data_IF_133737177475
#
_entry.id   IF_133737177475
#
_cell.length_a   1.000
_cell.length_b   1.000
_cell.length_c   1.000
_cell.angle_alpha   90.00
_cell.angle_beta   90.00
_cell.angle_gamma   90.00
#
_symmetry.space_group_name_H-M   'P 1'
#
loop_
_entity.id
_entity.type
_entity.pdbx_description
1 polymer ?
#
# COMPACT_ATOMS: atom_id res chain seq x y z
N UNK A 1 -13.42 -14.29 -33.21
CA UNK A 1 -11.92 -15.14 -32.21
C UNK A 1 -11.82 -14.18 -31.26
N UNK A 2 -12.39 -15.28 -29.91
CA UNK A 2 -12.46 -14.74 -28.73
C UNK A 2 -11.03 -15.32 -27.79
N UNK A 3 -10.53 -14.50 -27.57
CA UNK A 3 -9.06 -14.87 -26.85
C UNK A 3 -9.59 -14.95 -25.30
N UNK A 4 -9.40 -16.44 -25.46
CA UNK A 4 -9.28 -17.07 -23.64
C UNK A 4 -8.48 -16.83 -23.45
N UNK A 5 -8.43 -15.74 -21.84
CA UNK A 5 -7.43 -15.68 -21.13
C UNK A 5 -7.44 -17.21 -20.31
N UNK A 6 -6.53 -17.49 -20.74
CA UNK A 6 -5.62 -18.91 -20.07
C UNK A 6 -5.38 -18.44 -18.73
N UNK A 7 -6.15 -18.59 -17.39
CA UNK A 7 -6.01 -18.66 -16.16
C UNK A 7 -4.44 -18.84 -15.57
N UNK A 8 -3.73 -18.16 -15.13
CA UNK A 8 -2.42 -18.81 -14.86
C UNK A 8 -2.05 -19.95 -13.90
N UNK A 9 -1.72 -21.26 -14.11
CA UNK A 9 -1.10 -22.21 -13.68
C UNK A 9 -1.15 -21.67 -11.94
N UNK A 10 -2.01 -23.13 -11.41
CA UNK A 10 -2.41 -23.03 -9.92
C UNK A 10 -0.47 -23.07 -9.11
N UNK A 11 0.46 -23.70 -9.77
CA UNK A 11 1.93 -23.63 -9.18
C UNK A 11 2.86 -22.86 -9.12
N UNK A 12 2.05 -21.49 -9.24
CA UNK A 12 2.60 -20.07 -9.26
C UNK A 12 2.46 -20.12 -7.41
N UNK A 13 3.00 -20.81 -6.87
CA UNK A 13 3.11 -20.76 -5.28
C UNK A 13 3.87 -18.89 -4.52
N UNK A 14 2.58 -18.79 -3.91
CA UNK A 14 2.46 -17.25 -2.93
C UNK A 14 4.15 -16.65 -3.77
N UNK A 15 4.05 -15.92 -4.51
CA UNK A 15 5.41 -15.60 -4.48
C UNK A 15 5.31 -14.24 -3.63
N UNK A 16 6.62 -14.33 -2.59
CA UNK A 16 6.76 -13.53 -1.51
C UNK A 16 7.18 -12.58 -2.11
N UNK A 17 5.93 -11.35 -2.30
CA UNK A 17 6.06 -9.96 -2.62
C UNK A 17 7.14 -9.16 -2.32
N UNK A 18 8.13 -8.80 -2.82
CA UNK A 18 9.19 -7.92 -2.20
C UNK A 18 9.48 -6.52 -3.20
N UNK A 19 9.67 -5.46 -2.26
CA UNK A 19 9.54 -4.16 -2.51
C UNK A 19 9.58 -3.26 -1.27
N UNK A 20 9.21 -1.92 -1.45
CA UNK A 20 9.19 -0.85 -0.44
C UNK A 20 7.90 0.02 -1.11
N UNK A 21 7.17 0.56 0.16
CA UNK A 21 5.86 0.94 0.03
C UNK A 21 6.53 2.29 0.56
N UNK A 22 6.43 3.71 0.15
CA UNK A 22 6.80 4.92 1.11
C UNK A 22 5.45 5.60 0.79
N UNK A 23 4.71 5.49 2.19
CA UNK A 23 3.91 7.01 1.90
C UNK A 23 4.34 8.30 2.50
N UNK A 24 3.59 9.40 1.59
CA UNK A 24 4.24 10.59 1.36
C UNK A 24 3.22 11.31 2.32
N UNK A 25 3.61 12.36 3.15
CA UNK A 25 2.52 12.49 4.54
C UNK A 25 2.98 14.28 4.83
N UNK A 26 2.00 14.85 4.71
CA UNK A 26 2.36 16.27 5.23
C UNK A 26 1.71 15.79 6.98
N UNK A 27 3.14 16.31 8.24
CA UNK A 27 2.46 16.12 9.62
C UNK A 27 1.12 16.87 9.74
N UNK A 28 0.17 16.04 10.66
CA UNK A 28 -1.35 16.14 11.07
C UNK A 28 -1.25 17.73 11.74
N UNK A 29 -0.57 19.03 11.33
CA UNK A 29 -0.57 20.31 12.37
C UNK A 29 -1.71 20.65 11.80
N UNK A 30 -2.03 21.82 12.58
CA UNK A 30 -3.70 22.62 13.28
C UNK A 30 -2.78 23.97 11.94
N UNK A 31 -3.69 23.92 10.97
CA UNK A 31 -3.71 25.47 10.23
C UNK A 31 -2.14 25.01 9.44
N UNK A 32 -1.59 24.08 9.21
CA UNK A 32 -0.56 23.70 8.21
C UNK A 32 -0.66 22.44 7.38
N UNK A 33 -1.75 21.67 8.05
CA UNK A 33 -2.33 20.44 6.77
C UNK A 33 -3.48 20.79 6.12
N UNK A 34 -3.71 20.42 5.16
CA UNK A 34 -5.65 20.23 4.86
C UNK A 34 -6.31 21.55 4.87
N UNK A 35 -5.44 22.69 4.71
CA UNK A 35 -5.73 23.93 4.89
C UNK A 35 -6.95 24.41 4.32
N UNK A 36 -7.83 24.14 3.06
CA UNK A 36 -8.64 24.13 2.50
C UNK A 36 -9.79 23.00 2.99
N UNK A 37 -9.25 22.57 4.01
CA UNK A 37 -10.99 22.09 4.97
C UNK A 37 -11.15 23.03 6.29
N UNK A 38 -10.17 24.05 6.29
CA UNK A 38 -10.46 25.15 7.48
C UNK A 38 -11.76 25.30 7.58
N UNK A 39 -12.23 25.76 6.28
CA UNK A 39 -13.60 26.54 6.38
C UNK A 39 -14.84 25.33 7.00
N UNK A 40 -14.56 24.51 6.50
CA UNK A 40 -15.68 23.23 7.31
C UNK A 40 -15.49 22.87 8.60
N UNK A 41 -14.07 22.56 8.80
CA UNK A 41 -13.38 21.75 9.49
C UNK A 41 -12.69 22.55 11.52
N UNK A 42 -12.24 23.78 10.91
CA UNK A 42 -12.04 24.42 11.76
C UNK A 42 -10.34 24.09 11.54
N UNK A 43 -9.15 24.44 11.86
CA UNK A 43 -7.64 24.39 12.30
C UNK A 43 -7.81 23.01 12.98
N UNK A 44 -8.04 22.66 13.70
CA UNK A 44 -8.45 21.51 14.66
C UNK A 44 -8.97 19.85 14.20
N UNK A 45 -10.19 20.41 13.43
CA UNK A 45 -10.37 19.82 12.65
C UNK A 45 -9.88 19.21 11.79
N UNK A 46 -9.38 20.02 11.04
CA UNK A 46 -8.50 19.57 9.39
C UNK A 46 -7.25 19.01 10.22
N UNK A 47 -6.87 18.93 10.96
CA UNK A 47 -5.61 18.25 11.76
C UNK A 47 -6.09 16.88 12.12
N UNK A 48 -7.51 16.69 12.48
CA UNK A 48 -7.40 15.81 13.06
C UNK A 48 -8.11 14.64 12.07
N UNK A 49 -8.61 15.11 10.86
CA UNK A 49 -8.84 14.13 9.38
C UNK A 49 -7.69 13.89 9.26
N UNK A 50 -7.00 14.71 8.80
CA UNK A 50 -5.47 14.36 7.95
C UNK A 50 -4.98 13.28 9.16
N UNK A 51 -5.16 13.79 10.51
CA UNK A 51 -4.53 12.40 11.66
C UNK A 51 -5.20 10.78 11.00
N UNK A 52 -6.39 11.20 10.73
CA UNK A 52 -7.29 9.84 10.37
C UNK A 52 -7.02 9.08 9.91
N UNK A 53 -6.97 9.79 8.18
CA UNK A 53 -6.65 9.48 7.05
C UNK A 53 -5.54 8.61 6.77
N UNK A 54 -4.30 9.14 7.20
CA UNK A 54 -2.74 8.84 7.58
C UNK A 54 -3.26 7.16 8.43
N UNK A 55 -3.98 7.50 9.57
CA UNK A 55 -3.91 6.03 10.29
C UNK A 55 -4.59 5.05 9.68
N UNK A 56 -5.61 5.27 8.97
CA UNK A 56 -6.21 4.22 7.81
C UNK A 56 -5.10 4.00 7.06
N UNK A 57 -4.39 4.96 6.12
CA UNK A 57 -3.37 4.47 5.25
C UNK A 57 -2.64 3.26 5.98
N UNK A 58 -1.93 3.83 7.09
CA UNK A 58 -0.96 2.93 7.91
C UNK A 58 -1.62 1.59 8.07
N UNK A 59 -2.54 1.47 8.91
CA UNK A 59 -3.39 0.20 9.96
C UNK A 59 -3.67 -0.59 8.22
N UNK A 60 -4.12 -0.46 7.48
CA UNK A 60 -4.72 -1.05 5.72
C UNK A 60 -3.35 -1.39 5.45
N UNK A 61 -2.49 -0.90 5.44
CA UNK A 61 -0.67 -1.15 4.95
C UNK A 61 -0.34 -2.12 5.60
N UNK A 62 -0.15 -2.27 7.59
CA UNK A 62 0.47 -2.65 8.07
C UNK A 62 -0.82 -4.40 8.42
N UNK A 63 -1.84 -4.61 8.43
CA UNK A 63 -3.08 -5.35 8.18
C UNK A 63 -2.63 -6.21 6.89
N UNK A 64 -1.99 -5.97 6.41
CA UNK A 64 -2.14 -6.53 4.50
C UNK A 64 -1.19 -7.59 4.76
N UNK A 65 -1.62 -8.66 4.56
CA UNK A 65 -0.83 -10.12 5.11
C UNK A 65 -0.04 -10.68 3.89
N UNK A 66 -0.32 -10.18 2.66
CA UNK A 66 0.09 -10.21 1.25
C UNK A 66 1.62 -9.16 1.42
N UNK A 67 1.57 -8.23 1.80
CA UNK A 67 2.52 -6.82 2.39
C UNK A 67 3.18 -7.02 2.96
N UNK A 68 2.90 -8.55 4.21
CA UNK A 68 4.24 -8.53 5.31
C UNK A 68 5.79 -8.32 4.92
N UNK A 69 6.08 -9.13 3.39
CA UNK A 69 7.61 -9.03 3.30
C UNK A 69 7.88 -7.56 2.35
N UNK A 70 6.85 -6.73 2.14
CA UNK A 70 6.90 -5.11 1.63
C UNK A 70 7.73 -4.59 2.47
N UNK A 71 8.71 -3.58 2.66
CA UNK A 71 9.41 -3.02 3.55
C UNK A 71 8.00 -1.53 3.48
N UNK A 72 8.08 -0.65 4.76
CA UNK A 72 7.56 0.53 4.72
C UNK A 72 7.96 1.43 5.33
N UNK A 73 7.92 2.70 4.63
CA UNK A 73 8.24 3.83 5.14
C UNK A 73 7.24 4.62 5.07
N UNK A 74 7.52 5.61 6.53
CA UNK A 74 6.79 6.92 6.25
C UNK A 74 7.81 8.16 5.80
N UNK A 75 7.95 8.88 4.70
CA UNK A 75 8.16 9.53 4.16
C UNK A 75 7.25 10.93 4.87
N UNK A 76 7.58 11.71 5.43
CA UNK A 76 7.33 12.94 6.46
C UNK A 76 7.75 14.19 6.59
N UNK A 77 6.74 15.25 6.60
CA UNK A 77 7.74 16.55 6.42
C UNK A 77 6.11 17.88 7.33
N UNK A 78 6.61 19.01 7.64
CA UNK A 78 7.89 19.15 8.03
C UNK A 78 9.07 19.17 9.05
N UNK A 79 10.44 18.58 8.89
CA UNK A 79 11.15 17.79 9.97
C UNK A 79 11.03 19.24 11.16
N UNK A 80 10.26 18.66 11.98
CA UNK A 80 10.02 19.68 13.69
C UNK A 80 9.83 18.37 14.66
N UNK A 81 10.11 18.80 15.64
CA UNK A 81 10.12 17.71 17.23
C UNK A 81 8.29 17.73 16.89
N UNK A 82 7.46 18.73 17.08
CA UNK A 82 6.21 18.70 17.14
C UNK A 82 5.65 17.76 16.13
N UNK A 83 6.13 17.90 14.73
CA UNK A 83 5.82 16.43 13.53
C UNK A 83 6.10 15.37 14.00
N UNK A 84 7.60 15.00 14.20
CA UNK A 84 8.41 13.97 14.93
C UNK A 84 7.06 13.48 15.66
N UNK A 85 6.64 14.48 17.14
CA UNK A 85 6.18 13.67 18.17
C UNK A 85 4.35 12.78 17.49
N UNK A 86 3.85 13.81 16.72
CA UNK A 86 2.77 13.42 16.42
C UNK A 86 2.47 11.99 15.46
N UNK A 87 3.51 12.07 14.86
CA UNK A 87 3.48 10.95 14.05
C UNK A 87 4.07 9.60 14.86
N UNK A 88 4.68 9.81 15.73
CA UNK A 88 5.76 8.58 16.71
C UNK A 88 3.84 8.31 17.66
N UNK A 89 2.93 9.41 17.82
CA UNK A 89 1.99 9.05 18.53
C UNK A 89 0.93 8.30 17.81
N UNK A 90 0.68 8.47 16.44
CA UNK A 90 -0.10 7.82 15.39
C UNK A 90 0.43 6.04 15.70
N UNK A 91 1.50 5.97 15.51
CA UNK A 91 2.22 4.53 15.47
C UNK A 91 1.94 3.72 17.09
N UNK A 92 2.15 4.96 17.94
CA UNK A 92 1.56 4.58 19.00
C UNK A 92 0.16 3.63 19.16
N UNK A 93 -0.29 4.77 18.89
CA UNK A 93 -2.27 4.79 19.11
C UNK A 93 -2.28 3.30 18.58
N UNK A 94 -1.60 2.75 17.32
CA UNK A 94 -1.84 1.69 16.48
C UNK A 94 -1.08 0.58 16.51
N UNK A 95 -0.65 0.99 17.82
CA UNK A 95 0.49 -0.69 18.52
C UNK A 95 1.69 -0.94 17.34
N UNK A 96 1.85 -0.19 16.20
CA UNK A 96 2.91 -0.88 15.41
C UNK A 96 4.05 -0.21 15.88
N UNK A 97 5.13 -1.03 15.83
CA UNK A 97 6.32 -0.76 15.97
C UNK A 97 7.11 0.14 14.40
N UNK A 98 8.18 1.20 15.11
CA UNK A 98 8.70 2.08 14.13
C UNK A 98 10.32 1.68 14.90
N UNK A 99 11.23 2.48 13.77
CA UNK A 99 12.36 3.12 13.73
C UNK A 99 12.89 4.32 13.11
N UNK A 100 13.23 4.58 13.61
CA UNK A 100 13.94 6.10 13.33
C UNK A 100 15.15 5.54 11.86
N UNK A 101 14.64 6.42 10.56
CA UNK A 101 15.00 6.58 9.65
C UNK A 101 16.27 7.34 9.29
N UNK A 102 16.56 8.39 10.47
CA UNK A 102 17.47 9.83 10.24
C UNK A 102 18.90 8.84 10.12
N UNK A 103 19.59 10.20 9.06
CA UNK A 103 20.87 9.49 8.70
C UNK A 103 21.76 9.21 9.52
N UNK A 104 22.26 9.28 10.89
CA UNK A 104 23.22 8.65 11.88
C UNK A 104 23.30 6.96 11.62
N UNK A 105 22.19 6.45 10.98
CA UNK A 105 22.41 5.36 10.64
C UNK A 105 23.10 4.55 9.51
N UNK A 106 22.92 5.59 8.37
CA UNK A 106 23.27 5.49 7.00
C UNK A 106 24.34 6.23 6.44
N UNK A 107 25.30 6.02 7.44
CA UNK A 107 26.44 6.94 6.54
C UNK A 107 27.51 5.90 6.59
N UNK A 108 27.62 5.69 5.10
CA UNK A 108 28.87 5.42 3.94
C UNK A 108 29.42 4.36 4.26
N UNK A 109 28.81 3.12 3.77
CA UNK A 109 30.08 2.07 3.06
C UNK A 109 30.50 3.08 2.20
N UNK A 110 30.94 3.96 1.47
CA UNK A 110 32.04 4.43 0.88
C UNK A 110 33.40 3.89 1.12
N UNK A 111 33.50 2.76 -0.25
CA UNK A 111 34.91 2.39 -0.13
C UNK A 111 35.94 4.05 -0.39
N UNK A 112 36.32 3.38 0.83
CA UNK A 112 37.60 4.51 0.81
C UNK A 112 38.72 3.83 1.73
N UNK A 113 39.40 3.13 0.43
CA UNK A 113 41.34 2.55 1.31
C UNK A 113 41.95 3.47 1.99
N UNK A 114 41.83 3.62 3.32
CA UNK A 114 42.63 3.70 4.44
C UNK A 114 42.12 2.96 5.96
N UNK A 115 42.89 2.21 6.23
CA UNK A 115 43.15 2.09 7.61
C UNK A 115 42.40 2.54 8.75
N UNK A 116 42.34 1.83 9.71
CA UNK A 116 42.06 1.86 10.98
C UNK A 116 40.55 3.10 11.57
N UNK A 117 39.55 2.24 11.76
CA UNK A 117 39.09 2.15 13.06
C UNK A 117 37.43 1.14 12.90
N UNK A 118 37.68 -0.45 12.98
CA UNK A 118 36.74 -1.14 13.24
C UNK A 118 35.64 -0.57 13.97
N UNK A 119 34.61 0.11 13.93
CA UNK A 119 33.22 0.06 14.92
C UNK A 119 32.32 -1.16 14.62
N UNK A 120 32.41 -1.98 15.08
CA UNK A 120 31.79 -3.04 14.55
C UNK A 120 30.25 -3.14 13.89
N UNK A 121 30.06 -3.64 12.95
CA UNK A 121 28.42 -3.53 12.31
C UNK A 121 27.21 -4.41 13.25
N UNK A 122 27.50 -4.66 14.58
CA UNK A 122 26.46 -5.15 15.22
C UNK A 122 25.34 -4.19 16.13
N UNK A 123 25.63 -3.13 15.86
CA UNK A 123 24.28 -2.70 16.63
C UNK A 123 22.92 -1.88 16.13
N UNK A 124 22.66 -2.29 14.59
CA UNK A 124 21.77 -2.72 13.96
C UNK A 124 21.56 -4.69 13.60
N UNK A 125 21.07 -4.92 14.55
CA UNK A 125 20.09 -6.15 14.56
C UNK A 125 18.60 -6.08 14.28
N UNK A 126 18.30 -5.42 12.92
CA UNK A 126 16.89 -5.28 12.21
C UNK A 126 17.12 -7.01 11.28
N UNK A 127 17.31 -7.88 12.10
CA UNK A 127 17.40 -9.16 11.73
C UNK A 127 15.64 -9.11 12.27
N UNK A 128 14.88 -9.11 11.53
CA UNK A 128 13.02 -9.49 11.88
C UNK A 128 12.21 -8.54 12.12
N UNK A 129 12.71 -7.25 11.95
CA UNK A 129 11.22 -6.27 11.97
C UNK A 129 10.18 -5.89 11.10
N UNK A 130 9.57 -5.91 11.02
CA UNK A 130 7.91 -5.86 10.06
C UNK A 130 7.53 -4.01 10.98
N UNK A 131 8.63 -3.51 11.58
CA UNK A 131 8.76 -1.98 11.93
C UNK A 131 8.52 -0.88 10.60
N UNK A 132 7.63 0.08 10.67
CA UNK A 132 7.95 0.87 9.46
C UNK A 132 8.85 1.97 10.33
N UNK A 133 10.13 2.61 8.59
CA UNK A 133 10.82 2.98 9.11
C UNK A 133 10.46 4.77 8.72
N UNK A 134 10.78 5.55 10.03
CA UNK A 134 10.22 7.41 10.26
C UNK A 134 11.17 7.60 9.21
N UNK A 135 11.20 8.15 7.96
CA UNK A 135 12.04 9.39 7.17
C UNK A 135 11.46 10.71 7.40
N UNK A 136 12.15 11.60 8.19
CA UNK A 136 11.90 13.14 7.60
C UNK A 136 12.15 13.22 6.59
N UNK A 137 11.56 14.42 5.88
CA UNK A 137 12.28 14.85 4.19
C UNK A 137 13.40 16.27 4.95
N UNK A 138 14.40 15.91 4.78
CA UNK A 138 15.67 17.29 5.22
C UNK A 138 14.72 18.49 4.40
N UNK A 139 14.87 19.33 5.39
CA UNK A 139 13.99 20.84 4.63
C UNK A 139 12.83 20.97 4.25
N UNK A 140 12.53 21.86 4.91
CA UNK A 140 11.29 22.21 4.35
C UNK A 140 9.81 21.80 4.70
N UNK A 141 8.70 22.51 4.21
CA UNK A 141 7.50 22.08 3.89
C UNK A 141 6.89 21.32 2.58
N UNK A 142 6.58 20.58 2.77
CA UNK A 142 5.62 19.77 0.89
C UNK A 142 5.27 21.51 0.01
N UNK A 143 6.75 21.48 -0.43
CA UNK A 143 6.96 22.76 -1.22
C UNK A 143 6.76 21.98 -2.66
N UNK A 144 5.66 22.57 -3.88
CA UNK A 144 5.77 21.70 -5.11
C UNK A 144 7.37 22.06 -5.62
N UNK A 145 7.93 23.37 -5.33
CA UNK A 145 9.47 23.09 -5.95
C UNK A 145 10.31 22.12 -5.55
N UNK A 146 10.12 21.58 -4.67
CA UNK A 146 11.26 20.51 -4.15
C UNK A 146 10.58 19.45 -3.75
N UNK A 147 9.39 19.20 -3.60
CA UNK A 147 9.12 17.68 -3.48
C UNK A 147 9.59 16.78 -4.73
N UNK A 148 10.03 17.26 -5.78
CA UNK A 148 10.18 16.39 -6.73
C UNK A 148 11.99 15.76 -6.06
N UNK A 149 12.50 16.56 -6.23
CA UNK A 149 14.16 16.07 -5.36
C UNK A 149 14.05 15.44 -4.06
N UNK A 150 12.99 15.59 -2.74
CA UNK A 150 12.68 14.77 -1.95
C UNK A 150 12.20 13.12 -2.25
N UNK A 151 11.46 13.21 -3.34
CA UNK A 151 11.12 11.72 -3.91
C UNK A 151 11.98 11.13 -4.56
N UNK A 152 13.05 11.63 -5.00
CA UNK A 152 14.22 11.22 -5.73
C UNK A 152 15.29 10.67 -4.56
N UNK A 153 15.30 11.55 -3.72
CA UNK A 153 16.19 10.76 -2.33
C UNK A 153 15.44 10.15 -1.35
N UNK A 154 14.48 9.33 -1.55
CA UNK A 154 13.27 8.66 -0.85
C UNK A 154 13.59 7.45 -1.64
N UNK A 155 13.61 7.86 -2.82
CA UNK A 155 13.51 6.56 -3.93
C UNK A 155 15.17 5.81 -3.99
N UNK A 156 16.11 6.70 -4.02
CA UNK A 156 17.76 6.22 -3.63
C UNK A 156 17.41 5.41 -2.26
N UNK A 157 17.06 5.89 -1.64
CA UNK A 157 16.93 5.28 -0.05
C UNK A 157 16.12 4.04 0.35
N UNK A 158 15.00 4.12 -0.30
CA UNK A 158 14.37 2.65 -0.15
C UNK A 158 15.07 1.71 -1.01
N UNK A 159 15.44 1.91 -2.32
CA UNK A 159 16.18 0.49 -3.09
C UNK A 159 17.71 1.13 -1.91
N UNK A 160 18.19 1.11 -1.65
CA UNK A 160 19.53 1.31 -0.59
C UNK A 160 19.35 0.29 0.31
N UNK A 161 17.83 0.76 1.24
CA UNK A 161 17.82 -0.66 2.36
C UNK A 161 17.03 -1.75 2.03
N UNK A 162 16.67 -1.89 0.72
CA UNK A 162 16.21 -3.13 -0.08
C UNK A 162 17.60 -3.95 -0.39
N UNK A 163 18.73 -3.56 -0.32
CA UNK A 163 19.64 -4.37 -1.14
C UNK A 163 20.71 -4.62 0.25
N UNK A 164 20.55 -3.98 1.23
CA UNK A 164 21.43 -4.18 2.74
C UNK A 164 20.83 -5.79 3.33
N UNK A 165 19.20 -5.65 3.32
CA UNK A 165 18.13 -6.71 3.72
C UNK A 165 18.35 -7.74 2.85
N UNK A 166 18.84 -7.78 1.49
CA UNK A 166 18.32 -8.65 0.42
C UNK A 166 19.73 -9.85 0.80
N UNK A 167 20.99 -9.05 1.07
CA UNK A 167 22.18 -9.76 1.36
C UNK A 167 22.27 -10.59 2.22
N UNK A 168 21.91 -9.80 3.97
CA UNK A 168 21.69 -10.96 4.70
C UNK A 168 21.29 -12.07 5.32
N UNK A 169 20.06 -12.00 4.18
CA UNK A 169 19.51 -13.56 4.37
C UNK A 169 20.18 -15.25 3.66
N UNK A 170 20.82 -14.60 3.01
CA UNK A 170 21.59 -15.92 2.27
C UNK A 170 23.02 -16.42 3.38
N UNK A 171 23.46 -16.13 4.21
CA UNK A 171 24.66 -16.37 5.03
C UNK A 171 24.57 -17.22 5.75
N UNK A 172 23.47 -18.21 6.24
CA UNK A 172 23.15 -19.53 6.92
C UNK A 172 22.28 -20.57 5.77
N UNK A 173 23.36 -21.44 5.12
CA UNK A 173 23.54 -22.90 5.00
C UNK A 173 24.48 -23.20 4.28
N UNK A 174 25.86 -23.68 5.25
CA UNK A 174 26.23 -25.06 4.67
C UNK A 174 26.78 -25.05 3.23
N UNK A 175 28.36 -25.21 3.47
CA UNK A 175 29.04 -25.35 2.44
C UNK A 175 28.56 -26.50 2.03
N UNK A 176 28.41 -26.56 0.32
CA UNK A 176 28.30 -27.33 -0.97
C UNK A 176 28.24 -26.26 -2.38
N UNK A 177 29.19 -26.14 -3.04
CA UNK A 177 29.67 -25.55 -3.96
C UNK A 177 28.40 -25.80 -5.45
N UNK A 178 27.44 -25.09 -5.85
CA UNK A 178 26.87 -25.04 -7.02
C UNK A 178 26.74 -23.68 -7.56
N UNK A 179 27.17 -23.37 -8.94
CA UNK A 179 27.66 -22.32 -9.34
C UNK A 179 26.25 -21.49 -10.09
N UNK A 180 25.09 -21.27 -9.62
CA UNK A 180 24.17 -20.79 -9.98
C UNK A 180 23.99 -19.20 -9.53
N UNK A 181 25.47 -18.37 -10.21
CA UNK A 181 24.95 -16.81 -10.14
C UNK A 181 23.44 -16.68 -11.08
N UNK A 182 22.71 -16.76 -10.22
CA UNK A 182 21.53 -15.47 -10.40
C UNK A 182 22.82 -14.03 -10.05
N UNK A 183 22.48 -13.11 -11.21
CA UNK A 183 23.09 -12.03 -11.20
C UNK A 183 22.25 -11.27 -10.47
N UNK A 184 22.16 -10.88 -8.86
CA UNK A 184 21.07 -9.86 -8.23
C UNK A 184 22.20 -8.70 -8.89
N UNK A 185 21.56 -7.63 -10.07
CA UNK A 185 22.04 -7.13 -10.69
C UNK A 185 22.38 -5.79 -9.92
N UNK A 186 22.39 -5.82 -8.61
CA UNK A 186 22.16 -4.66 -7.67
C UNK A 186 21.19 -3.38 -8.15
N UNK A 187 20.34 -3.70 -8.86
CA UNK A 187 18.85 -2.68 -8.97
C UNK A 187 18.28 -3.42 -7.79
N UNK A 188 18.00 -1.77 -6.57
CA UNK A 188 17.48 -2.38 -5.59
C UNK A 188 15.70 -2.03 -5.83
N UNK A 189 15.27 -3.43 -5.14
CA UNK A 189 13.86 -3.66 -5.50
C UNK A 189 12.64 -2.33 -5.78
N UNK A 190 11.14 -2.89 -6.54
CA UNK A 190 10.17 -2.40 -6.96
C UNK A 190 9.43 -1.26 -5.98
N UNK A 191 9.33 0.42 -6.16
CA UNK A 191 8.88 1.10 -4.49
C UNK A 191 7.89 1.68 -5.27
N UNK A 192 6.83 1.61 -4.02
CA UNK A 192 5.51 2.27 -4.35
C UNK A 192 5.41 3.13 -3.60
N UNK A 193 5.16 4.56 -4.25
CA UNK A 193 4.90 5.85 -3.74
C UNK A 193 3.14 5.92 -3.32
N UNK A 194 2.99 6.61 -2.18
CA UNK A 194 1.60 6.72 -1.96
C UNK A 194 0.83 8.02 -0.85
N UNK A 195 0.27 8.55 -1.61
CA UNK A 195 -0.23 9.85 -0.95
C UNK A 195 -1.04 9.74 0.42
N UNK A 196 -0.76 10.30 1.43
CA UNK A 196 -1.70 10.01 2.92
C UNK A 196 -3.02 10.30 2.90
N UNK A 197 -3.50 11.01 1.98
CA UNK A 197 -5.14 11.52 2.44
C UNK A 197 -6.14 10.94 1.06
N UNK A 198 -6.24 9.80 1.10
CA UNK A 198 -6.33 8.55 -0.14
C UNK A 198 -7.04 7.36 0.93
N UNK A 199 -7.93 7.62 2.05
CA UNK A 199 -8.18 6.41 3.12
C UNK A 199 -8.78 5.58 2.80
N UNK A 200 -9.71 5.45 1.24
CA UNK A 200 -9.42 4.37 0.51
C UNK A 200 -8.63 3.93 -0.54
N UNK A 201 -7.83 2.60 0.21
CA UNK A 201 -6.96 2.09 -0.76
C UNK A 201 -6.98 0.67 -1.34
N UNK A 202 -6.15 1.29 -2.65
CA UNK A 202 -6.65 -0.23 -3.55
C UNK A 202 -5.40 -1.56 -3.38
N UNK A 203 -5.58 -2.06 -2.52
CA UNK A 203 -4.72 -2.83 -1.91
C UNK A 203 -4.05 -3.92 -3.19
N UNK A 204 -5.13 -4.05 -4.25
CA UNK A 204 -5.02 -5.18 -5.69
C UNK A 204 -3.91 -4.05 -6.17
N UNK A 205 -4.30 -2.87 -6.54
CA UNK A 205 -3.54 -1.57 -7.35
C UNK A 205 -1.95 -2.06 -6.96
N UNK A 206 -2.00 -1.75 -5.66
CA UNK A 206 -0.38 -2.22 -4.77
C UNK A 206 0.35 -2.91 -5.08
N UNK A 207 -0.37 -4.14 -4.75
CA UNK A 207 -0.28 -5.91 -5.16
C UNK A 207 0.32 -5.85 -6.51
N UNK A 208 -0.52 -5.32 -7.10
CA UNK A 208 -0.19 -5.67 -8.89
C UNK A 208 1.13 -4.94 -9.80
N UNK A 209 0.60 -3.59 -9.12
CA UNK A 209 2.16 -2.72 -9.55
C UNK A 209 3.17 -3.19 -9.36
N UNK A 210 3.73 -4.00 -7.65
CA UNK A 210 4.79 -4.28 -7.33
C UNK A 210 4.93 -5.45 -7.73
N UNK A 211 4.10 -6.43 -8.41
CA UNK A 211 4.33 -7.63 -9.20
C UNK A 211 4.66 -7.52 -10.80
N UNK A 212 3.85 -6.67 -11.41
CA UNK A 212 4.34 -6.11 -12.35
C UNK A 212 5.42 -5.32 -12.57
N UNK A 213 6.27 -4.64 -11.41
CA UNK A 213 7.20 -3.67 -11.59
C UNK A 213 8.78 -4.95 -10.79
N UNK A 214 8.23 -6.05 -10.10
CA UNK A 214 9.64 -7.06 -10.07
C UNK A 214 9.88 -7.79 -11.16
N UNK A 215 9.12 -8.16 -12.08
CA UNK A 215 9.02 -8.59 -13.24
C UNK A 215 10.41 -8.63 -14.36
N UNK A 216 11.54 -9.13 -13.81
CA UNK A 216 12.88 -8.94 -14.39
C UNK A 216 12.58 -9.21 -15.58
N UNK A 217 13.78 -8.56 -16.70
CA UNK A 217 13.90 -8.64 -18.07
C UNK A 217 14.41 -10.29 -17.90
N UNK A 218 14.04 -11.35 -18.70
CA UNK A 218 13.92 -12.46 -18.91
C UNK A 218 15.47 -12.51 -19.75
N UNK A 219 16.79 -12.53 -19.38
CA UNK A 219 17.91 -13.06 -20.17
C UNK A 219 17.19 -13.11 -21.75
N UNK A 220 16.39 -14.52 -21.81
CA UNK A 220 16.10 -14.91 -23.04
C UNK A 220 14.82 -14.30 -23.93
N UNK A 221 14.13 -13.25 -23.21
CA UNK A 221 13.33 -12.15 -24.23
C UNK A 221 13.29 -11.15 -23.86
N UNK A 222 13.66 -10.56 -25.10
CA UNK A 222 14.09 -9.12 -25.58
C UNK A 222 12.91 -8.25 -26.04
N UNK A 223 11.97 -8.53 -25.53
CA UNK A 223 10.64 -7.51 -25.82
C UNK A 223 9.85 -7.83 -24.27
N UNK A 224 10.37 -8.23 -23.35
CA UNK A 224 9.97 -7.34 -22.17
C UNK A 224 10.33 -6.36 -21.66
N UNK A 225 9.49 -5.24 -21.78
CA UNK A 225 9.73 -4.34 -20.92
C UNK A 225 9.58 -4.08 -19.52
N UNK A 226 10.29 -3.01 -18.76
CA UNK A 226 9.93 -2.81 -17.44
C UNK A 226 9.02 -2.52 -16.95
N UNK A 227 7.71 -2.47 -16.19
CA UNK A 227 6.41 -2.06 -16.37
C UNK A 227 6.14 -1.61 -14.92
N UNK A 228 5.67 -0.34 -14.80
CA UNK A 228 5.19 0.89 -13.90
C UNK A 228 4.03 0.71 -13.78
N UNK A 229 3.15 1.25 -12.59
CA UNK A 229 1.87 2.05 -12.50
C UNK A 229 0.94 2.51 -11.96
N UNK A 230 0.70 3.23 -12.26
CA UNK A 230 -0.19 4.66 -11.42
C UNK A 230 -1.73 4.42 -11.46
N UNK A 231 -2.18 4.91 -10.28
CA UNK A 231 -3.78 5.09 -9.88
C UNK A 231 -3.55 6.59 -9.63
N UNK A 232 -4.06 7.68 -10.54
CA UNK A 232 -4.23 8.97 -11.02
C UNK A 232 -5.32 8.99 -10.06
N UNK A 233 -5.26 10.55 -9.75
CA UNK A 233 -6.26 11.31 -8.87
C UNK A 233 -7.61 12.17 -9.58
N UNK A 234 -8.42 12.63 -8.97
CA UNK A 234 -9.46 13.27 -10.16
C UNK A 234 -8.60 14.60 -10.49
N UNK A 235 -8.02 15.10 -9.76
CA UNK A 235 -7.43 16.65 -10.05
C UNK A 235 -6.04 16.60 -10.97
N UNK A 236 -5.60 15.85 -11.63
CA UNK A 236 -4.90 15.55 -12.32
C UNK A 236 -3.37 15.32 -11.72
N UNK A 237 -3.41 14.72 -10.31
CA UNK A 237 -2.22 14.14 -9.79
C UNK A 237 -2.79 12.52 -9.72
N UNK A 238 -1.69 12.09 -8.78
CA UNK A 238 -1.68 10.89 -8.71
C UNK A 238 -2.06 10.34 -7.29
N UNK A 239 -2.27 9.53 -6.55
CA UNK A 239 -2.81 9.03 -5.08
C UNK A 239 -1.79 7.72 -5.16
N UNK A 240 -0.86 6.99 -6.20
CA UNK A 240 -0.29 6.14 -5.70
C UNK A 240 0.72 6.31 -7.47
N UNK A 241 1.92 5.96 -7.48
CA UNK A 241 2.99 5.00 -8.29
C UNK A 241 3.86 4.38 -7.61
N UNK A 242 3.88 3.30 -8.83
CA UNK A 242 4.86 1.90 -8.23
C UNK A 242 6.00 2.31 -9.78
N UNK A 243 6.75 2.30 -9.17
CA UNK A 243 7.92 1.97 -10.37
C UNK A 243 9.32 1.00 -10.20
N UNK A 244 9.66 0.52 -11.28
CA UNK A 244 10.51 -1.01 -11.16
C UNK A 244 11.89 -0.46 -10.57
N UNK A 245 12.65 -1.22 -10.44
CA UNK A 245 14.20 -1.29 -10.02
C UNK A 245 15.04 -0.47 -10.93
N UNK A 246 14.79 -0.88 -12.46
CA UNK A 246 15.52 -0.18 -13.21
C UNK A 246 15.04 1.24 -13.82
N UNK A 247 13.88 1.95 -13.03
CA UNK A 247 13.68 3.46 -13.06
C UNK A 247 15.05 4.24 -12.64
N UNK A 248 15.47 4.90 -13.38
CA UNK A 248 16.40 6.00 -12.89
C UNK A 248 16.10 7.07 -12.19
N UNK A 249 16.23 7.22 -10.68
CA UNK A 249 15.96 8.16 -9.58
C UNK A 249 16.00 9.30 -9.79
N UNK A 250 16.77 9.90 -10.89
CA UNK A 250 17.31 11.11 -11.10
C UNK A 250 16.24 12.06 -12.38
N UNK A 251 15.55 10.80 -12.75
CA UNK A 251 14.98 11.13 -14.50
C UNK A 251 13.40 10.28 -13.70
N UNK A 252 13.36 10.03 -12.84
CA UNK A 252 11.95 9.23 -12.44
C UNK A 252 10.97 10.79 -11.77
N UNK A 253 11.64 11.50 -11.37
CA UNK A 253 10.94 12.59 -10.70
C UNK A 253 10.96 14.31 -11.04
N UNK A 254 12.25 13.96 -12.50
CA UNK A 254 12.48 15.82 -12.85
C UNK A 254 11.79 15.90 -13.97
N UNK A 255 11.81 17.43 -14.15
CA UNK A 255 10.52 18.19 -14.56
C UNK A 255 9.24 18.07 -15.01
N UNK A 256 8.92 17.39 -13.43
CA UNK A 256 7.61 17.14 -13.19
C UNK A 256 6.40 18.19 -13.19
N UNK A 257 5.24 18.12 -13.93
CA UNK A 257 4.47 19.44 -13.60
C UNK A 257 3.46 19.60 -12.13
N UNK A 258 4.14 19.52 -11.33
CA UNK A 258 3.48 19.14 -9.39
C UNK A 258 2.21 20.53 -9.58
N UNK A 259 1.42 20.08 -8.77
CA UNK A 259 0.14 20.66 -8.49
C UNK A 259 -0.66 21.30 -9.44
N UNK A 260 -0.78 20.60 -10.98
CA UNK A 260 -1.21 21.08 -12.16
C UNK A 260 -1.86 20.00 -12.78
N UNK A 261 -2.83 20.05 -13.26
CA UNK A 261 -3.65 19.01 -14.02
C UNK A 261 -3.07 17.78 -14.85
N UNK A 262 -2.11 17.93 -14.81
CA UNK A 262 -0.99 17.61 -16.04
C UNK A 262 0.05 16.62 -15.11
N UNK A 263 -0.14 16.37 -14.08
CA UNK A 263 0.87 16.08 -13.02
C UNK A 263 1.05 14.30 -13.41
N UNK A 264 0.17 13.83 -13.32
CA UNK A 264 0.34 12.30 -13.56
C UNK A 264 0.97 12.44 -14.88
N UNK A 265 0.10 12.81 -15.84
CA UNK A 265 0.79 12.88 -17.26
C UNK A 265 2.21 12.99 -17.47
N UNK A 266 2.72 14.00 -17.27
CA UNK A 266 4.54 14.47 -16.85
C UNK A 266 4.92 13.60 -16.21
N UNK A 267 4.28 12.48 -14.80
CA UNK A 267 4.97 11.18 -14.35
C UNK A 267 4.64 10.31 -15.51
N UNK A 268 3.88 9.99 -16.11
CA UNK A 268 3.52 8.62 -17.44
C UNK A 268 5.13 8.99 -18.11
N UNK A 269 5.20 10.29 -18.88
CA UNK A 269 6.09 10.97 -19.52
C UNK A 269 7.49 10.60 -19.13
N UNK A 270 7.99 11.01 -17.98
CA UNK A 270 9.01 10.94 -17.53
C UNK A 270 9.41 9.50 -17.40
N UNK A 271 8.98 8.61 -17.23
CA UNK A 271 8.41 6.49 -17.21
C UNK A 271 9.05 6.46 -18.62
N UNK A 272 8.02 6.84 -19.16
CA UNK A 272 8.13 6.13 -20.84
C UNK A 272 9.16 7.25 -21.45
N UNK A 273 10.26 7.87 -21.21
CA UNK A 273 11.07 8.69 -22.02
C UNK A 273 12.21 7.55 -21.31
N UNK A 274 12.03 7.02 -20.68
CA UNK A 274 13.35 5.49 -19.73
C UNK A 274 12.73 3.94 -20.58
N UNK A 275 11.68 4.21 -21.37
CA UNK A 275 11.41 2.99 -21.98
C UNK A 275 10.87 1.80 -20.48
N UNK A 276 10.04 2.70 -20.22
CA UNK A 276 9.48 1.93 -19.00
C UNK A 276 7.68 2.13 -19.47
N UNK A 277 7.10 0.94 -19.53
CA UNK A 277 5.72 0.80 -20.12
C UNK A 277 5.32 0.70 -18.18
N UNK A 278 3.68 2.28 -19.03
CA UNK A 278 3.09 2.62 -17.60
C UNK A 278 1.63 1.62 -17.90
N UNK A 279 1.26 1.22 -16.58
CA UNK A 279 -0.02 0.90 -16.97
C UNK A 279 -1.19 1.61 -15.85
N UNK A 280 -2.24 2.02 -16.15
CA UNK A 280 -3.30 3.14 -15.34
C UNK A 280 -4.13 2.27 -13.97
N UNK A 281 -4.11 2.39 -13.04
CA UNK A 281 -4.67 1.24 -11.92
C UNK A 281 -6.45 2.48 -11.68
N UNK A 282 -6.63 1.87 -10.59
CA UNK A 282 -8.12 3.10 -10.02
C UNK A 282 -7.61 4.59 -10.13
N UNK A 283 -8.44 4.75 -9.89
CA UNK A 283 -8.31 6.57 -9.55
C UNK A 283 -8.43 6.48 -8.46
N UNK A 284 -7.63 7.08 -7.75
CA UNK A 284 -7.82 7.33 -5.92
C UNK A 284 -8.19 8.51 -5.87
N UNK A 285 -9.30 8.91 -4.79
CA UNK A 285 -9.69 10.06 -4.48
C UNK A 285 -8.73 10.77 -3.06
N UNK A 286 -8.23 11.68 -3.23
CA UNK A 286 -7.51 12.33 -2.38
C UNK A 286 -8.56 13.23 -1.67
N UNK A 287 -8.75 13.57 -0.40
CA UNK A 287 -9.54 14.55 0.45
C UNK A 287 -8.85 16.12 0.41
N UNK A 288 -9.24 16.66 0.00
CA UNK A 288 -8.76 18.07 -0.08
C UNK A 288 -9.36 19.37 0.17
N UNK A 289 -10.34 18.71 -0.40
CA UNK A 289 -12.05 20.16 -0.56
C UNK A 289 -12.47 20.11 0.18
N UNK A 290 -13.80 20.60 0.92
CA UNK A 290 -15.77 20.35 1.48
C UNK A 290 -16.20 19.36 0.89
N UNK A 291 -15.75 19.30 -0.52
CA UNK A 291 -16.68 18.75 -1.66
C UNK A 291 -16.10 16.91 -1.44
N UNK A 292 -15.09 16.71 -1.43
CA UNK A 292 -14.39 15.73 -0.72
C UNK A 292 -14.80 14.91 0.34
N UNK A 293 -15.07 15.48 1.08
CA UNK A 293 -15.68 14.89 2.60
C UNK A 293 -16.63 14.45 2.17
N UNK A 294 -17.65 15.50 1.72
CA UNK A 294 -18.95 15.00 1.00
C UNK A 294 -19.39 14.24 0.64
N UNK A 295 -18.61 13.38 -0.48
CA UNK A 295 -18.33 12.29 -1.10
C UNK A 295 -18.15 11.20 -0.10
N UNK A 296 -16.97 11.38 0.45
CA UNK A 296 -16.74 10.22 1.38
C UNK A 296 -17.52 9.82 2.28
N UNK A 297 -18.45 10.92 2.84
CA UNK A 297 -19.42 10.79 4.25
C UNK A 297 -20.79 9.59 2.99
N UNK A 298 -20.75 10.19 2.11
CA UNK A 298 -22.06 9.56 1.29
C UNK A 298 -21.48 7.96 1.30
N UNK A 299 -20.12 7.94 0.27
CA UNK A 299 -19.36 6.66 0.52
C UNK A 299 -19.78 5.79 1.67
N UNK A 300 -18.94 6.36 2.20
CA UNK A 300 -18.97 5.96 4.41
C UNK A 300 -20.39 4.94 4.58
N UNK A 301 -21.48 6.08 4.25
CA UNK A 301 -22.91 5.67 4.43
C UNK A 301 -23.50 4.25 3.50
N UNK A 302 -22.91 4.74 2.19
CA UNK A 302 -23.69 3.35 1.87
C UNK A 302 -23.29 2.32 1.65
N UNK A 303 -21.48 2.21 2.24
CA UNK A 303 -21.00 0.98 2.81
C UNK A 303 -21.53 0.26 4.05
N UNK A 304 -22.04 0.96 5.00
CA UNK A 304 -22.73 0.65 6.14
C UNK A 304 -24.35 0.08 5.56
N UNK A 305 -24.88 0.15 4.95
CA UNK A 305 -26.23 -0.03 4.42
C UNK A 305 -26.18 -1.44 3.53
N UNK A 306 -24.97 -1.85 3.26
CA UNK A 306 -24.43 -2.78 2.18
C UNK A 306 -24.24 -4.04 3.33
N UNK A 307 -23.82 -3.64 3.99
CA UNK A 307 -23.17 -4.51 5.50
C UNK A 307 -24.27 -4.86 6.17
N UNK A 308 -25.10 -4.12 6.36
CA UNK A 308 -26.69 -4.51 6.98
C UNK A 308 -27.31 -5.24 6.40
N UNK A 309 -27.49 -4.86 5.64
CA UNK A 309 -28.17 -5.74 4.13
C UNK A 309 -28.26 -7.30 4.17
N UNK A 310 -26.41 -7.19 3.66
CA UNK A 310 -25.80 -8.55 3.40
C UNK A 310 -25.67 -9.78 5.09
N UNK A 311 -25.68 -8.98 6.33
CA UNK A 311 -25.48 -9.71 7.65
C UNK A 311 -27.16 -9.88 7.76
N UNK A 312 -28.26 -9.22 7.20
CA UNK A 312 -29.76 -9.47 7.58
C UNK A 312 -30.21 -10.53 6.50
N UNK A 313 -29.88 -10.79 5.38
CA UNK A 313 -30.01 -11.45 4.43
C UNK A 313 -29.66 -12.96 4.82
N UNK A 314 -28.22 -13.24 5.19
CA UNK A 314 -27.66 -14.14 6.06
C UNK A 314 -28.12 -14.64 7.09
N UNK A 315 -28.68 -13.89 7.65
CA UNK A 315 -29.43 -14.49 9.08
C UNK A 315 -31.37 -15.01 8.29
N UNK A 316 -31.56 -14.27 7.72
CA UNK A 316 -32.71 -15.18 6.70
C UNK A 316 -32.81 -16.34 6.04
N UNK A 317 -31.38 -16.44 5.90
CA UNK A 317 -31.17 -18.08 4.84
C UNK A 317 -30.88 -18.92 5.57
N UNK A 318 -30.46 -18.86 6.91
CA UNK A 318 -30.50 -20.05 7.89
C UNK A 318 -31.76 -20.26 8.70
N UNK A 319 -32.84 -18.77 9.04
CA UNK A 319 -34.13 -19.49 9.73
C UNK A 319 -34.53 -20.68 8.70
N UNK A 320 -34.52 -20.38 7.32
CA UNK A 320 -34.84 -21.22 6.36
C UNK A 320 -34.71 -22.47 6.20
N UNK A 321 -33.58 -22.78 6.54
CA UNK A 321 -32.70 -24.05 6.54
C UNK A 321 -32.86 -24.46 7.55
N UNK A 322 -32.89 -24.08 8.69
CA UNK A 322 -33.23 -24.36 10.38
C UNK A 322 -34.76 -25.23 10.71
N UNK A 323 -34.34 -26.52 9.84
CA UNK A 323 -34.92 -27.70 10.89
C UNK A 323 -34.65 -28.62 10.20
N UNK A 324 -33.19 -28.65 10.79
CA UNK A 324 -32.75 -30.12 11.57
C UNK A 324 -31.14 -29.65 12.12
N UNK A 325 -31.66 -29.84 13.77
CA UNK A 325 -29.75 -30.07 14.47
C UNK A 325 -29.60 -28.54 15.50
N UNK A 326 -30.24 -28.66 16.33
CA UNK A 326 -29.65 -27.64 17.53
C UNK A 326 -28.78 -28.22 17.98
N UNK A 327 -27.50 -27.73 18.16
CA UNK A 327 -26.75 -27.37 19.43
C UNK A 327 -25.18 -26.31 18.79
N UNK A 328 -24.84 -25.72 19.40
CA UNK A 328 -23.73 -25.30 19.85
C UNK A 328 -23.49 -23.66 18.65
N UNK A 329 -24.20 -22.81 19.34
CA UNK A 329 -23.75 -21.67 18.71
C UNK A 329 -22.90 -21.09 20.40
N UNK A 330 -21.72 -21.12 20.54
CA UNK A 330 -20.84 -20.09 21.30
C UNK A 330 -19.53 -20.52 21.18
N UNK A 331 -18.86 -19.60 20.38
CA UNK A 331 -17.04 -19.78 20.18
C UNK A 331 -16.38 -20.35 18.94
N UNK A 332 -15.92 -19.02 18.59
CA UNK A 332 -14.29 -19.20 17.91
C UNK A 332 -14.28 -18.58 16.38
N UNK A 333 -13.50 -18.02 16.12
CA UNK A 333 -12.26 -17.28 17.11
C UNK A 333 -11.33 -17.87 17.39
N UNK A 334 -10.67 -19.26 16.70
CA UNK A 334 -9.70 -19.78 16.89
C UNK A 334 -9.35 -20.55 15.51
N UNK A 335 -7.91 -19.94 14.77
CA UNK A 335 -7.31 -20.87 13.83
C UNK A 335 -6.18 -21.12 14.71
N UNK A 336 -6.45 -22.75 14.91
CA UNK A 336 -5.46 -23.41 14.98
C UNK A 336 -5.58 -24.92 14.10
N UNK A 337 -4.58 -25.22 13.25
CA UNK A 337 -4.20 -26.45 12.53
C UNK A 337 -4.61 -27.01 11.81
N UNK A 338 -3.67 -27.98 10.71
CA UNK A 338 -3.71 -28.74 10.26
C UNK A 338 -4.28 -29.86 10.11
N UNK A 339 -5.11 -30.50 9.40
CA UNK A 339 -4.63 -31.65 8.86
C UNK A 339 -5.50 -31.96 7.46
N UNK A 340 -4.44 -32.50 6.12
CA UNK A 340 -4.35 -33.04 5.28
C UNK A 340 -5.88 -34.32 5.36
N UNK A 341 -6.54 -34.69 4.45
CA UNK A 341 -7.03 -36.33 4.64
C UNK A 341 -7.69 -36.55 3.49
N UNK A 342 -6.87 -37.04 2.30
CA UNK A 342 -7.98 -37.74 0.76
C UNK A 342 -9.48 -37.92 0.63
N UNK A 343 -9.97 -37.46 0.03
CA UNK A 343 -11.55 -38.29 -0.46
C UNK A 343 -11.94 -37.91 -1.65
N UNK A 344 -11.88 -38.66 -2.67
CA UNK A 344 -11.82 -38.84 -3.88
C UNK A 344 -13.58 -38.76 -4.70
N UNK A 345 -13.23 -38.02 -5.82
CA UNK A 345 -14.52 -38.26 -6.58
C UNK A 345 -15.92 -38.57 -6.62
N UNK A 346 -16.51 -37.44 -7.12
CA UNK A 346 -17.64 -37.92 -8.26
C UNK A 346 -18.07 -36.67 -9.25
N UNK A 347 -17.35 -36.92 -10.09
CA UNK A 347 -18.29 -36.15 -11.22
C UNK A 347 -19.71 -36.31 -11.25
N UNK A 348 -20.57 -34.72 -11.30
CA UNK A 348 -22.12 -34.91 -12.22
C UNK A 348 -21.95 -33.67 -12.91
N UNK A 349 -21.98 -33.59 -14.37
CA UNK A 349 -22.35 -32.58 -15.65
C UNK A 349 -23.60 -32.14 -15.08
N UNK A 350 -24.25 -31.09 -15.60
CA UNK A 350 -25.51 -30.48 -16.01
C UNK A 350 -25.18 -29.77 -16.63
N UNK A 351 -26.24 -29.46 -18.12
CA UNK A 351 -26.03 -28.61 -19.01
C UNK A 351 -26.51 -26.66 -19.09
N UNK A 352 -25.85 -25.78 -19.84
CA UNK A 352 -26.57 -24.64 -20.39
C UNK A 352 -27.93 -24.45 -20.39
N UNK A 353 -28.23 -23.09 -19.83
CA UNK A 353 -29.67 -22.83 -20.87
C UNK A 353 -29.34 -21.77 -20.69
N UNK A 354 -29.62 -20.45 -21.39
CA UNK A 354 -30.36 -19.20 -21.43
C UNK A 354 -29.81 -17.84 -20.91
N UNK A 355 -29.67 -16.97 -21.67
CA UNK A 355 -29.46 -15.93 -20.84
C UNK A 355 -30.43 -15.09 -20.59
N UNK A 356 -30.32 -14.03 -19.52
CA UNK A 356 -30.63 -12.57 -19.70
C UNK A 356 -29.89 -11.83 -18.92
N UNK A 357 -29.37 -10.55 -19.56
CA UNK A 357 -28.72 -9.66 -19.47
C UNK A 357 -29.23 -9.13 -17.65
N UNK A 358 -27.86 -9.11 -16.85
CA UNK A 358 -27.83 -7.56 -16.32
C UNK A 358 -26.41 -7.27 -15.87
N UNK A 359 -26.13 -6.22 -15.73
CA UNK A 359 -25.08 -5.50 -15.74
C UNK A 359 -24.87 -4.92 -14.32
N UNK A 360 -24.97 -5.66 -12.76
CA UNK A 360 -25.01 -5.64 -12.16
C UNK A 360 -23.99 -6.42 -11.19
N UNK A 361 -22.71 -7.25 -11.55
CA UNK A 361 -21.88 -8.11 -11.40
C UNK A 361 -20.73 -7.67 -11.15
N UNK A 362 -20.16 -6.53 -11.79
CA UNK A 362 -18.60 -5.43 -11.58
C UNK A 362 -17.99 -5.26 -10.13
N UNK A 363 -19.35 -4.84 -9.46
CA UNK A 363 -19.17 -4.19 -8.22
C UNK A 363 -19.15 -4.46 -7.29
N UNK A 364 -20.08 -5.64 -7.71
CA UNK A 364 -19.83 -7.02 -5.96
C UNK A 364 -18.57 -7.52 -5.69
N UNK A 365 -17.72 -8.37 -7.44
CA UNK A 365 -16.86 -8.76 -6.86
C UNK A 365 -15.53 -8.16 -6.35
N UNK A 366 -14.96 -6.46 -6.85
CA UNK A 366 -13.92 -6.27 -6.44
C UNK A 366 -14.60 -5.79 -4.92
N UNK A 367 -15.67 -6.10 -4.19
CA UNK A 367 -15.66 -5.89 -2.91
C UNK A 367 -15.30 -7.38 -1.99
N UNK A 368 -15.50 -8.19 -2.87
CA UNK A 368 -15.13 -9.89 -1.96
C UNK A 368 -13.56 -9.53 -2.00
N UNK A 369 -12.85 -8.95 -2.88
CA UNK A 369 -11.34 -9.08 -2.92
C UNK A 369 -11.11 -8.50 -1.88
N UNK A 370 -11.64 -7.25 -1.81
CA UNK A 370 -10.62 -6.26 -0.65
C UNK A 370 -11.18 -6.56 1.28
N UNK A 371 -12.14 -7.56 1.02
CA UNK A 371 -12.86 -8.01 1.98
C UNK A 371 -11.90 -9.42 2.61
N UNK A 372 -10.75 -10.14 1.53
CA UNK A 372 -9.95 -10.96 1.40
C UNK A 372 -8.82 -10.33 2.14
N UNK A 373 -8.25 -9.30 1.98
CA UNK A 373 -7.45 -8.61 2.53
C UNK A 373 -7.09 -7.78 3.58
N UNK A 374 -8.20 -7.44 4.30
CA UNK A 374 -7.78 -7.00 5.86
C UNK A 374 -9.25 -7.31 6.43
N UNK A 375 -9.09 -7.37 7.85
CA UNK A 375 -9.78 -7.84 8.84
C UNK A 375 -10.24 -6.81 9.46
N UNK A 376 -10.06 -5.53 8.69
CA UNK A 376 -10.65 -3.98 9.57
C UNK A 376 -11.42 -3.49 8.39
N UNK A 377 -13.03 -3.13 9.18
CA UNK A 377 -13.18 -1.76 8.32
C UNK A 377 -12.48 -0.69 7.52
N UNK A 378 -12.67 -0.56 6.34
CA UNK A 378 -11.95 0.19 5.48
C UNK A 378 -12.66 2.13 6.06
N UNK A 379 -11.31 2.96 6.51
CA UNK A 379 -11.43 4.39 7.01
C UNK A 379 -12.12 4.14 8.35
N UNK A 380 -11.99 3.15 9.26
CA UNK A 380 -12.51 2.99 10.38
C UNK A 380 -12.15 4.77 11.33
N UNK A 381 -10.55 5.04 11.34
CA UNK A 381 -10.20 6.68 11.89
C UNK A 381 -11.03 7.56 11.36
N UNK A 382 -11.04 7.54 10.15
CA UNK A 382 -12.01 8.39 9.49
C UNK A 382 -13.02 8.59 9.26
N UNK A 383 -13.54 7.64 9.67
CA UNK A 383 -15.02 7.35 9.89
C UNK A 383 -15.22 8.13 11.48
N UNK A 384 -14.24 7.85 12.62
CA UNK A 384 -14.80 8.30 13.94
C UNK A 384 -14.49 10.04 13.89
N UNK A 385 -13.40 10.35 13.19
CA UNK A 385 -13.09 11.72 12.57
C UNK A 385 -14.35 12.82 12.03
N UNK A 386 -15.03 12.00 11.54
CA UNK A 386 -16.20 12.53 10.95
C UNK A 386 -17.33 12.73 11.30
N UNK A 387 -17.71 11.62 12.68
CA UNK A 387 -18.76 11.50 13.16
C UNK A 387 -18.59 12.94 14.78
N UNK A 388 -16.90 12.71 15.02
CA UNK A 388 -16.70 13.97 15.90
C UNK A 388 -16.82 15.24 15.80
N UNK A 389 -16.64 15.12 14.09
CA UNK A 389 -16.88 16.56 13.27
C UNK A 389 -18.33 16.45 13.32
N UNK A 390 -19.70 15.51 13.52
CA UNK A 390 -21.09 15.71 12.97
C UNK A 390 -21.20 15.45 11.73
N UNK A 391 -20.07 15.24 10.78
CA UNK A 391 -20.63 15.34 9.10
C UNK A 391 -20.70 13.72 9.07
N UNK A 392 -20.88 12.92 9.39
CA UNK A 392 -21.47 11.44 9.66
C UNK A 392 -22.13 11.25 11.22
N UNK A 393 -23.16 10.51 10.68
CA UNK A 393 -24.20 9.98 11.98
C UNK A 393 -23.31 8.86 12.68
N UNK A 394 -23.41 8.94 13.89
CA UNK A 394 -23.19 7.64 14.95
C UNK A 394 -24.13 6.32 14.70
N UNK A 395 -23.96 5.99 13.62
CA UNK A 395 -25.29 4.48 13.33
C UNK A 395 -24.98 2.97 14.57
N UNK A 396 -23.85 3.27 15.67
CA UNK A 396 -23.48 2.47 15.98
C UNK A 396 -24.54 1.87 17.50
N UNK A 397 -25.60 2.49 17.21
CA UNK A 397 -26.47 1.59 18.04
C UNK A 397 -27.86 0.77 17.35
#
# INVERSE_FOLDING_TARGET
MSSLVTPLPESALLQVLRGTIVVVAKSPLPGQCKTRLIPLLGHDGSATLAQAMLSDVISTLDKCDTLKSVYKVLLFAPETVQSKQIIVDIFQRLQISTVDGTRHNITTTTINNNCDTVRSADDLNISNSNSWILLPMLEGDLNTSDLGAKLEDALILARAHFQTKTSTTTTTTTTTSDNNNQNDDGSGGPVVFLGMDSPILSLQDIITGIQMATTNKSPTNHDECPSAMICPADDGGYGMVCVPSTADPKRTFSNMLWSHPLTAISQIKALTDQSIKVSIGKVMHDIDEPDDVRKLCQYLKQQHHHHHQQQQQSIKTDETSGNMVEMMTTSAYNLKNLEYVHGESKNDAIECGGGSSSNNSVSNINQTIEDRFTSHPCCFYTRQALVQAKLLNDDTN
#
